data_IF_727339487448
#
_entry.id   IF_727339487448
#
_cell.length_a   1.000
_cell.length_b   1.000
_cell.length_c   1.000
_cell.angle_alpha   90.00
_cell.angle_beta   90.00
_cell.angle_gamma   90.00
#
_symmetry.space_group_name_H-M   'P 1'
#
loop_
_entity.id
_entity.type
_entity.pdbx_description
1 polymer ?
#
# COMPACT_ATOMS: atom_id res chain seq x y z
N UNK A 1 13.14 37.62 13.96
CA UNK A 1 12.23 36.63 14.60
C UNK A 1 10.69 37.14 14.77
N UNK A 2 10.18 38.17 13.82
CA UNK A 2 8.80 38.29 14.01
C UNK A 2 7.82 37.76 13.28
N UNK A 3 6.62 37.69 13.55
CA UNK A 3 6.10 36.73 13.05
C UNK A 3 5.48 35.50 12.82
N UNK A 4 6.18 34.66 13.78
CA UNK A 4 6.20 33.55 13.78
C UNK A 4 4.70 32.50 14.03
N UNK A 5 4.68 32.28 12.87
CA UNK A 5 2.76 31.40 12.76
C UNK A 5 2.15 30.49 14.25
N UNK A 6 3.62 29.92 14.71
CA UNK A 6 3.44 28.68 15.69
C UNK A 6 4.77 29.31 16.96
N UNK A 7 3.54 30.09 17.86
CA UNK A 7 4.22 30.79 18.60
C UNK A 7 4.54 29.84 20.08
N UNK A 8 3.45 28.77 20.47
CA UNK A 8 4.12 28.00 21.86
C UNK A 8 5.16 26.94 21.57
N UNK A 9 6.15 27.43 22.42
CA UNK A 9 7.29 26.23 22.55
C UNK A 9 6.57 25.51 23.95
N UNK A 10 6.98 23.83 23.44
CA UNK A 10 6.85 22.56 24.40
C UNK A 10 8.50 21.96 23.95
N UNK A 11 8.89 21.70 26.05
CA UNK A 11 10.19 21.23 25.64
C UNK A 11 10.28 20.14 26.50
N UNK A 12 10.88 19.04 25.64
CA UNK A 12 10.85 17.64 26.54
C UNK A 12 11.96 17.14 26.62
N UNK A 13 12.89 16.63 28.21
CA UNK A 13 13.37 16.27 28.50
C UNK A 13 13.74 14.99 28.46
N UNK A 14 15.14 14.78 27.37
CA UNK A 14 15.48 13.16 27.08
C UNK A 14 16.94 12.55 27.78
N UNK A 15 16.90 11.34 28.07
CA UNK A 15 18.43 10.70 28.19
C UNK A 15 18.78 10.58 26.42
N UNK A 16 19.76 10.37 26.69
CA UNK A 16 20.63 9.84 25.74
C UNK A 16 20.32 8.65 24.91
N UNK A 17 19.80 7.76 25.17
CA UNK A 17 19.15 6.82 24.82
C UNK A 17 17.92 7.02 23.93
N UNK A 18 17.22 7.65 24.75
CA UNK A 18 16.01 8.11 24.07
C UNK A 18 16.07 9.28 23.33
N UNK A 19 17.19 10.27 23.30
CA UNK A 19 17.37 10.97 21.72
C UNK A 19 18.08 10.15 21.04
N UNK A 20 18.86 9.06 20.88
CA UNK A 20 18.69 8.18 20.01
C UNK A 20 18.06 7.27 19.37
N UNK A 21 16.70 6.76 20.32
CA UNK A 21 16.20 6.44 19.63
C UNK A 21 14.83 6.86 19.19
N UNK A 22 14.64 8.82 19.30
CA UNK A 22 14.22 9.85 18.41
C UNK A 22 14.41 10.14 16.97
N UNK A 23 15.96 10.33 17.29
CA UNK A 23 16.98 10.23 15.86
C UNK A 23 16.38 9.31 14.97
N UNK A 24 16.62 7.81 15.43
CA UNK A 24 16.42 6.88 14.36
C UNK A 24 14.74 7.25 13.75
N UNK A 25 13.64 7.52 14.70
CA UNK A 25 12.46 7.36 14.16
C UNK A 25 12.32 8.63 13.57
N UNK A 26 13.28 9.67 13.76
CA UNK A 26 13.36 10.38 12.81
C UNK A 26 13.81 10.10 11.20
N UNK A 27 14.22 9.34 11.19
CA UNK A 27 15.31 9.31 9.99
C UNK A 27 14.17 8.35 9.35
N UNK A 28 13.18 7.34 9.71
CA UNK A 28 12.82 6.70 9.27
C UNK A 28 11.31 7.33 9.16
N UNK A 29 11.32 8.30 9.39
CA UNK A 29 10.13 9.37 8.85
C UNK A 29 10.27 9.60 7.55
N UNK A 30 9.89 10.71 6.95
CA UNK A 30 9.80 11.88 5.85
C UNK A 30 9.77 13.17 6.31
N UNK A 31 9.82 13.09 8.07
CA UNK A 31 9.90 14.35 8.45
C UNK A 31 11.55 15.07 7.97
N UNK A 32 11.33 16.51 7.93
CA UNK A 32 12.35 17.18 7.62
C UNK A 32 13.09 17.66 9.02
N UNK A 33 12.57 17.80 9.91
CA UNK A 33 13.21 18.18 11.24
C UNK A 33 11.95 17.57 12.40
N UNK A 34 12.85 17.37 13.51
CA UNK A 34 12.16 17.63 15.06
C UNK A 34 10.59 18.01 15.02
N UNK A 35 10.88 19.46 14.88
CA UNK A 35 9.36 20.03 14.80
C UNK A 35 8.30 19.77 14.44
N UNK A 36 8.57 18.80 12.99
CA UNK A 36 8.02 18.84 12.24
C UNK A 36 7.65 17.32 12.33
N UNK A 37 8.18 16.42 12.94
CA UNK A 37 8.10 15.12 13.43
C UNK A 37 7.27 15.06 14.16
N UNK A 38 7.72 16.01 15.86
CA UNK A 38 7.07 16.29 16.54
C UNK A 38 5.51 16.81 16.55
N UNK A 39 5.14 17.64 15.39
CA UNK A 39 3.71 17.95 15.56
C UNK A 39 2.82 16.87 14.82
N UNK A 40 3.63 16.07 14.22
CA UNK A 40 3.09 15.00 13.53
C UNK A 40 2.77 13.92 14.44
N UNK A 41 3.25 13.65 15.03
CA UNK A 41 3.30 12.61 16.39
C UNK A 41 2.42 13.01 17.58
N UNK A 42 2.39 14.26 17.89
CA UNK A 42 1.94 14.71 19.00
C UNK A 42 0.19 14.97 19.00
N UNK A 43 0.23 15.34 17.60
CA UNK A 43 -1.25 16.06 17.32
C UNK A 43 -2.49 14.73 16.41
N UNK A 44 -1.26 13.56 16.73
CA UNK A 44 -1.98 12.42 15.72
C UNK A 44 -2.30 11.42 16.55
N UNK A 45 -2.81 11.20 17.59
CA UNK A 45 -2.34 10.29 18.54
C UNK A 45 -3.02 8.64 18.26
N UNK A 46 -3.48 8.84 17.40
CA UNK A 46 -3.47 7.26 15.95
C UNK A 46 -2.06 6.85 15.20
N UNK A 47 -1.69 7.66 15.31
CA UNK A 47 -0.45 7.77 14.26
C UNK A 47 0.78 6.67 14.20
N UNK A 48 0.75 5.33 13.98
CA UNK A 48 1.38 4.25 14.41
C UNK A 48 2.47 4.54 13.05
N UNK A 49 4.03 4.80 12.94
CA UNK A 49 4.37 4.67 11.36
C UNK A 49 4.10 3.87 11.23
N UNK A 50 3.44 3.57 9.74
CA UNK A 50 3.22 1.92 8.89
C UNK A 50 4.46 1.94 7.98
N UNK A 51 5.90 1.74 7.72
CA UNK A 51 6.32 1.49 6.68
C UNK A 51 5.49 0.09 5.93
N UNK A 52 4.72 0.85 4.94
CA UNK A 52 4.23 -0.33 4.39
C UNK A 52 5.32 -1.10 3.25
N UNK A 53 5.69 -2.72 3.26
CA UNK A 53 6.77 -3.21 2.58
C UNK A 53 6.07 -3.23 1.19
N UNK A 54 6.19 -2.69 0.42
CA UNK A 54 5.67 -2.78 -1.20
C UNK A 54 6.25 -3.88 -1.87
N UNK A 55 7.79 -4.50 -1.91
CA UNK A 55 7.85 -5.49 -2.18
C UNK A 55 7.60 -7.01 -2.84
N UNK A 56 6.80 -6.95 -2.14
CA UNK A 56 5.98 -7.88 -2.53
C UNK A 56 4.45 -7.21 -3.88
N UNK A 57 4.61 -6.76 -4.37
CA UNK A 57 3.72 -5.97 -5.28
C UNK A 57 4.35 -6.34 -6.70
N UNK A 58 5.56 -6.81 -6.64
CA UNK A 58 5.95 -7.16 -8.29
C UNK A 58 5.20 -8.57 -8.69
N UNK A 59 4.63 -9.29 -7.61
CA UNK A 59 4.44 -10.51 -8.40
C UNK A 59 3.13 -10.52 -8.69
N UNK A 60 2.00 -9.71 -7.88
CA UNK A 60 0.87 -9.18 -8.70
C UNK A 60 0.69 -8.68 -9.28
N UNK A 61 2.05 -7.72 -9.62
CA UNK A 61 2.23 -7.02 -11.61
C UNK A 61 2.03 -7.93 -12.10
N UNK A 62 3.58 -9.13 -11.74
CA UNK A 62 3.99 -10.39 -12.93
C UNK A 62 2.64 -11.20 -13.41
N UNK A 63 1.66 -11.42 -12.21
CA UNK A 63 0.53 -12.12 -12.63
C UNK A 63 -0.34 -11.73 -13.59
N UNK A 64 -0.50 -10.31 -13.44
CA UNK A 64 -1.79 -9.33 -14.08
C UNK A 64 -1.05 -9.38 -15.01
N UNK A 65 0.14 -8.86 -15.36
CA UNK A 65 1.11 -9.01 -17.13
C UNK A 65 1.04 -10.20 -17.72
N UNK A 66 0.65 -11.60 -16.95
CA UNK A 66 0.44 -12.65 -17.70
C UNK A 66 -0.88 -12.90 -17.77
N UNK A 67 -2.09 -12.23 -17.33
CA UNK A 67 -3.19 -12.23 -17.72
C UNK A 67 -3.09 -11.48 -18.91
N UNK A 68 -3.16 -10.11 -18.80
CA UNK A 68 -3.07 -9.63 -19.91
C UNK A 68 -2.95 -9.72 -21.52
N UNK A 69 -1.24 -10.38 -21.37
CA UNK A 69 -1.19 -11.57 -22.39
C UNK A 69 -1.87 -12.57 -22.71
N UNK A 70 -2.37 -13.32 -22.15
CA UNK A 70 -3.43 -14.26 -22.77
C UNK A 70 -4.69 -13.73 -23.06
N UNK A 71 -4.70 -12.48 -22.57
CA UNK A 71 -6.31 -11.97 -23.47
C UNK A 71 -5.88 -11.66 -24.52
N UNK A 72 -4.52 -10.35 -24.87
CA UNK A 72 -4.12 -10.02 -25.83
C UNK A 72 -3.53 -11.45 -27.37
N UNK A 73 -3.52 -12.61 -26.86
CA UNK A 73 -2.94 -13.71 -27.63
C UNK A 73 -4.70 -14.17 -28.05
N UNK A 74 -5.99 -14.57 -27.39
CA UNK A 74 -7.13 -14.53 -27.70
C UNK A 74 -7.27 -13.75 -28.71
N UNK A 75 -7.61 -12.17 -28.54
CA UNK A 75 -7.83 -11.36 -28.63
C UNK A 75 -7.38 -11.63 -30.09
N UNK A 76 -5.68 -11.56 -30.71
CA UNK A 76 -5.09 -12.28 -31.89
C UNK A 76 -5.99 -13.19 -32.49
N UNK A 77 -5.91 -14.45 -31.61
CA UNK A 77 -6.39 -15.63 -32.41
C UNK A 77 -8.06 -15.43 -33.23
N UNK A 78 -8.68 -14.81 -32.53
CA UNK A 78 -9.95 -14.94 -32.96
C UNK A 78 -9.89 -13.58 -33.75
N UNK A 79 -9.01 -12.45 -34.37
CA UNK A 79 -9.00 -11.61 -35.46
C UNK A 79 -8.18 -12.16 -35.95
N UNK A 80 -8.00 -13.39 -36.12
CA UNK A 80 -7.10 -14.27 -37.24
C UNK A 80 -8.12 -15.06 -37.76
N UNK A 81 -8.92 -15.89 -37.14
CA UNK A 81 -9.22 -16.97 -37.40
C UNK A 81 -11.05 -16.87 -37.88
N UNK A 82 -11.10 -15.45 -37.32
CA UNK A 82 -12.85 -14.87 -37.61
C UNK A 82 -13.76 -16.21 -36.50
N UNK A 83 -13.23 -17.24 -35.97
CA UNK A 83 -13.90 -18.13 -35.47
C UNK A 83 -13.55 -18.02 -33.78
N UNK A 84 -14.57 -17.59 -32.62
CA UNK A 84 -14.27 -18.16 -31.69
C UNK A 84 -14.99 -19.56 -30.83
N UNK A 85 -14.59 -20.46 -30.65
CA UNK A 85 -14.93 -21.95 -30.37
C UNK A 85 -15.60 -21.22 -29.20
N UNK A 86 -16.68 -22.12 -28.95
CA UNK A 86 -17.77 -22.00 -27.30
C UNK A 86 -17.25 -22.65 -26.30
N UNK A 87 -16.28 -23.35 -26.79
CA UNK A 87 -15.42 -24.27 -25.37
C UNK A 87 -14.35 -23.01 -25.12
N UNK A 88 -14.33 -22.32 -25.96
CA UNK A 88 -12.25 -21.37 -26.01
C UNK A 88 -12.93 -20.12 -25.00
N UNK A 89 -14.62 -19.89 -25.41
CA UNK A 89 -15.11 -18.57 -24.34
C UNK A 89 -15.18 -19.01 -23.24
N UNK A 90 -15.50 -20.36 -23.36
CA UNK A 90 -16.22 -20.69 -21.62
C UNK A 90 -14.76 -20.90 -20.22
N UNK A 91 -13.90 -21.64 -21.05
CA UNK A 91 -12.84 -21.86 -20.44
C UNK A 91 -12.18 -19.96 -19.89
N UNK A 92 -11.87 -18.98 -20.95
CA UNK A 92 -11.53 -17.79 -20.51
C UNK A 92 -12.39 -17.10 -19.68
N UNK A 93 -14.01 -17.34 -19.33
CA UNK A 93 -15.11 -16.64 -18.26
C UNK A 93 -14.77 -17.20 -17.28
N UNK A 94 -13.86 -18.31 -17.16
CA UNK A 94 -14.01 -19.20 -15.90
C UNK A 94 -12.65 -18.69 -15.37
N UNK A 95 -11.30 -18.48 -16.01
CA UNK A 95 -10.10 -18.50 -15.67
C UNK A 95 -10.51 -17.04 -14.95
N UNK A 96 -10.79 -16.11 -15.76
CA UNK A 96 -11.00 -14.58 -15.56
C UNK A 96 -11.93 -14.29 -14.41
N UNK A 97 -12.71 -15.09 -13.94
CA UNK A 97 -13.55 -15.34 -13.18
C UNK A 97 -12.73 -15.43 -11.67
N UNK A 98 -11.84 -16.21 -12.05
CA UNK A 98 -11.04 -17.32 -10.62
C UNK A 98 -10.35 -16.14 -10.66
N UNK A 99 -9.70 -15.87 -11.21
CA UNK A 99 -8.49 -14.87 -11.42
C UNK A 99 -9.18 -13.30 -10.63
N UNK A 100 -10.32 -12.69 -10.91
CA UNK A 100 -11.07 -11.45 -10.28
C UNK A 100 -11.25 -12.13 -8.28
N UNK A 101 -11.78 -13.03 -8.27
CA UNK A 101 -12.10 -13.79 -7.27
C UNK A 101 -10.35 -13.69 -6.02
N UNK A 102 -9.16 -14.36 -6.52
CA UNK A 102 -8.27 -14.28 -5.86
C UNK A 102 -7.64 -13.12 -5.46
N UNK A 103 -8.11 -12.23 -6.60
CA UNK A 103 -7.32 -10.48 -6.46
C UNK A 103 -8.68 -9.93 -5.25
N UNK A 104 -9.80 -9.72 -5.57
CA UNK A 104 -10.60 -9.44 -4.49
C UNK A 104 -10.42 -9.96 -3.29
N UNK A 105 -9.93 -11.51 -2.83
CA UNK A 105 -9.66 -11.83 -1.70
C UNK A 105 -8.46 -11.72 -1.24
N UNK A 106 -7.38 -11.29 -2.07
CA UNK A 106 -6.21 -10.91 -1.33
C UNK A 106 -5.99 -9.34 -1.02
N UNK A 107 -6.82 -8.79 -1.67
CA UNK A 107 -7.33 -7.20 -1.57
C UNK A 107 -7.99 -7.13 -0.08
N UNK A 108 -9.37 -7.76 0.07
CA UNK A 108 -10.06 -7.82 1.14
C UNK A 108 -9.24 -8.59 2.62
N UNK A 109 -8.47 -9.54 2.56
CA UNK A 109 -7.59 -10.02 3.66
C UNK A 109 -6.78 -9.06 4.04
N UNK A 110 -6.55 -8.02 3.07
CA UNK A 110 -4.99 -7.02 3.05
C UNK A 110 -5.76 -5.63 4.18
N UNK A 111 -6.99 -5.42 3.27
CA UNK A 111 -7.67 -4.14 3.97
C UNK A 111 -8.19 -5.21 5.37
N UNK A 112 -8.60 -6.24 5.64
CA UNK A 112 -8.70 -6.75 6.91
C UNK A 112 -7.20 -6.54 7.72
N UNK A 113 -6.71 -6.83 7.57
CA UNK A 113 -5.02 -6.78 8.17
C UNK A 113 -4.65 -5.64 8.61
N UNK A 114 -5.29 -4.24 7.35
CA UNK A 114 -4.89 -3.04 7.72
C UNK A 114 -6.35 -2.12 9.07
N UNK A 115 -7.45 -2.94 8.87
CA UNK A 115 -8.01 -2.61 9.92
C UNK A 115 -8.38 -3.25 11.20
N UNK A 116 -8.00 -4.35 11.10
CA UNK A 116 -7.58 -5.06 12.42
C UNK A 116 -6.46 -3.93 13.55
N UNK A 117 -5.47 -3.73 12.35
CA UNK A 117 -4.60 -2.59 12.69
C UNK A 117 -4.67 -1.38 13.27
N UNK A 118 -6.23 -0.98 12.13
CA UNK A 118 -6.28 0.30 12.50
C UNK A 118 -7.28 0.07 13.24
N UNK A 119 -8.46 -0.61 14.04
CA UNK A 119 -9.93 -0.94 14.38
C UNK A 119 -9.62 -1.22 15.88
N UNK A 120 -8.93 -1.05 16.32
CA UNK A 120 -8.80 -0.64 17.93
C UNK A 120 -8.71 0.50 18.39
N UNK A 121 -10.51 1.12 18.10
CA UNK A 121 -11.24 2.03 18.87
C UNK A 121 -12.45 1.59 19.30
#
# INVERSE_FOLDING_TARGET
MENRYRTNLKKVFLTDQELATLYDRIGQSCCKNFSAYARKVLLNPNMTFLTIDTSNYEDLVFELKRIGNNLNQIARTVNQTHILKPCDRELLVQGIGQLIKEVESDFNIKCQQLKEFYGSH
#
